data_IF_513958968786
#
_entry.id   IF_513958968786
#
_cell.length_a   1.000
_cell.length_b   1.000
_cell.length_c   1.000
_cell.angle_alpha   90.00
_cell.angle_beta   90.00
_cell.angle_gamma   90.00
#
_symmetry.space_group_name_H-M   'P 1'
#
loop_
_entity.id
_entity.type
_entity.pdbx_description
1 polymer ?
#
# COMPACT_ATOMS: atom_id res chain seq x y z
N UNK A 1 -4.71 -26.81 -40.52
CA UNK A 1 -4.23 -24.92 -39.72
C UNK A 1 -4.00 -25.85 -38.24
N UNK A 2 -2.85 -26.09 -37.81
CA UNK A 2 -2.68 -26.25 -36.15
C UNK A 2 -2.48 -25.03 -35.63
N UNK A 3 -3.19 -24.66 -34.95
CA UNK A 3 -3.06 -23.11 -33.93
C UNK A 3 -2.05 -24.01 -32.50
N UNK A 4 -0.78 -23.30 -32.38
CA UNK A 4 -0.35 -23.72 -30.99
C UNK A 4 -1.62 -22.92 -30.01
N UNK A 5 -1.96 -23.77 -29.41
CA UNK A 5 -2.20 -24.04 -27.65
C UNK A 5 -1.59 -22.48 -27.20
N UNK A 6 -2.36 -21.36 -26.48
CA UNK A 6 -1.69 -20.62 -25.36
C UNK A 6 -1.44 -21.73 -24.44
N UNK A 7 -0.88 -22.31 -23.95
CA UNK A 7 -0.66 -23.04 -22.21
C UNK A 7 -0.01 -21.41 -21.70
N UNK A 8 -1.24 -20.88 -20.85
CA UNK A 8 -0.99 -19.83 -19.49
C UNK A 8 0.50 -21.30 -19.04
N UNK A 9 1.45 -20.71 -19.15
CA UNK A 9 2.58 -21.48 -17.93
C UNK A 9 2.08 -20.88 -16.12
N UNK A 10 1.57 -21.82 -15.83
CA UNK A 10 1.05 -21.50 -14.35
C UNK A 10 2.03 -21.94 -13.56
N UNK A 11 2.35 -20.51 -12.56
CA UNK A 11 3.54 -21.08 -11.69
C UNK A 11 2.93 -20.71 -10.04
N UNK A 12 3.47 -21.37 -8.92
CA UNK A 12 2.84 -21.10 -7.81
C UNK A 12 4.35 -21.35 -7.14
N UNK A 13 5.35 -20.29 -7.43
CA UNK A 13 6.69 -20.62 -6.22
C UNK A 13 6.39 -19.09 -5.41
N UNK A 14 7.65 -19.31 -5.19
CA UNK A 14 8.32 -18.29 -4.21
C UNK A 14 9.06 -17.19 -5.18
N UNK A 15 9.24 -16.56 -5.30
CA UNK A 15 10.00 -15.70 -6.48
C UNK A 15 10.44 -14.59 -5.69
N UNK A 16 12.16 -14.76 -5.46
CA UNK A 16 13.07 -14.17 -4.51
C UNK A 16 13.92 -13.41 -5.60
N UNK A 17 13.73 -11.96 -5.81
CA UNK A 17 14.72 -10.85 -6.31
C UNK A 17 15.24 -9.75 -5.57
N UNK A 18 16.26 -9.03 -6.00
CA UNK A 18 16.93 -8.22 -5.31
C UNK A 18 17.08 -6.79 -6.33
N UNK A 19 16.82 -6.00 -5.54
CA UNK A 19 16.77 -4.65 -5.74
C UNK A 19 17.17 -3.34 -5.39
N UNK A 20 17.60 -2.16 -5.62
CA UNK A 20 18.04 -1.10 -5.66
C UNK A 20 16.66 -0.01 -5.07
N UNK A 21 16.03 -0.47 -5.45
CA UNK A 21 14.52 0.70 -5.58
C UNK A 21 13.48 0.00 -4.56
N UNK A 22 12.61 0.60 -3.89
CA UNK A 22 11.88 -0.24 -3.06
C UNK A 22 10.66 -0.62 -3.94
N UNK A 23 9.71 -1.61 -3.68
CA UNK A 23 8.90 -2.31 -4.95
C UNK A 23 7.57 -1.35 -4.15
N UNK A 24 7.38 -1.41 -3.03
CA UNK A 24 6.20 -0.59 -2.38
C UNK A 24 6.22 1.07 -3.34
N UNK A 25 7.70 1.46 -3.04
CA UNK A 25 7.58 2.72 -4.00
C UNK A 25 7.13 2.80 -4.84
N UNK A 26 7.25 1.78 -6.00
CA UNK A 26 7.00 1.78 -7.53
C UNK A 26 5.13 1.66 -7.09
N UNK A 27 4.74 0.87 -6.67
CA UNK A 27 3.30 0.67 -6.55
C UNK A 27 2.27 1.78 -6.07
N UNK A 28 3.03 2.60 -4.96
CA UNK A 28 2.46 3.74 -4.80
C UNK A 28 2.58 5.23 -5.72
N UNK A 29 3.47 4.63 -6.42
CA UNK A 29 3.89 6.04 -7.70
C UNK A 29 2.68 5.74 -8.41
N UNK A 30 2.63 4.66 -9.23
CA UNK A 30 1.78 3.93 -10.09
C UNK A 30 0.28 4.05 -9.63
N UNK A 31 -0.12 3.55 -8.35
CA UNK A 31 -1.34 3.67 -7.90
C UNK A 31 -1.38 4.35 -6.78
N UNK A 32 -2.34 5.06 -6.27
CA UNK A 32 -3.38 6.04 -5.43
C UNK A 32 -3.11 4.71 -4.21
N UNK A 33 -3.65 3.55 -4.39
CA UNK A 33 -4.46 2.74 -3.25
C UNK A 33 -3.62 1.02 -3.51
N UNK A 34 -2.39 0.75 -3.43
CA UNK A 34 -2.05 -0.41 -3.84
C UNK A 34 -1.96 -1.55 -2.64
N UNK A 35 -3.16 -1.62 -1.70
CA UNK A 35 -3.17 -2.41 -0.66
C UNK A 35 -2.87 -3.67 -0.84
N UNK A 36 -3.75 -4.05 -1.98
CA UNK A 36 -3.70 -5.96 -2.39
C UNK A 36 -2.46 -6.29 -2.98
N UNK A 37 -1.66 -5.30 -3.70
CA UNK A 37 -0.86 -5.88 -4.15
C UNK A 37 0.81 -5.78 -3.02
N UNK A 38 0.21 -4.41 -2.66
CA UNK A 38 1.52 -4.80 -1.33
C UNK A 38 1.60 -5.61 -0.13
N UNK A 39 -0.11 -6.45 -0.05
CA UNK A 39 -0.17 -7.32 0.87
C UNK A 39 0.68 -8.33 0.57
N UNK A 40 1.33 -8.54 -1.02
CA UNK A 40 1.78 -9.65 -1.59
C UNK A 40 2.46 -9.85 -1.83
N UNK A 41 4.17 -9.00 -1.51
CA UNK A 41 5.45 -8.50 -1.45
C UNK A 41 5.89 -8.46 -0.10
N UNK A 42 6.90 -8.72 0.42
CA UNK A 42 7.67 -8.95 1.23
C UNK A 42 8.81 -8.62 0.85
N UNK A 43 9.31 -7.36 2.00
CA UNK A 43 10.49 -6.15 1.66
C UNK A 43 11.55 -6.34 2.46
N UNK A 44 12.26 -7.04 2.53
CA UNK A 44 13.50 -7.39 3.35
C UNK A 44 14.83 -6.25 3.22
N UNK A 45 14.59 -5.05 4.05
CA UNK A 45 15.80 -4.43 4.02
C UNK A 45 17.39 -4.98 4.64
N UNK A 46 17.98 -5.65 3.36
CA UNK A 46 19.12 -6.42 3.71
C UNK A 46 20.52 -5.61 3.31
N UNK A 47 20.83 -4.97 5.02
CA UNK A 47 21.99 -3.94 5.21
C UNK A 47 23.07 -5.39 4.74
N UNK A 48 24.72 -4.66 4.74
CA UNK A 48 25.28 -5.35 4.23
C UNK A 48 26.07 -6.12 5.39
N UNK A 49 26.48 -6.64 5.69
CA UNK A 49 27.29 -7.97 7.17
C UNK A 49 28.70 -7.26 6.99
N UNK A 50 28.88 -6.69 8.41
CA UNK A 50 29.66 -6.27 8.69
C UNK A 50 31.56 -6.95 8.36
N UNK A 51 30.91 -8.40 8.12
CA UNK A 51 32.19 -9.38 7.78
C UNK A 51 32.20 -9.09 6.36
N UNK A 52 31.21 -8.71 5.47
CA UNK A 52 31.73 -8.17 3.83
C UNK A 52 32.18 -6.75 4.00
N UNK A 53 32.18 -5.80 4.85
CA UNK A 53 32.70 -4.78 4.99
C UNK A 53 34.27 -4.48 5.50
N UNK A 54 34.84 -5.33 5.88
CA UNK A 54 36.16 -5.46 5.96
C UNK A 54 37.08 -4.84 4.75
N UNK A 55 38.15 -4.89 4.91
CA UNK A 55 39.14 -5.02 3.55
C UNK A 55 39.44 -5.96 2.57
N UNK A 56 39.31 -7.26 3.56
CA UNK A 56 38.95 -8.66 2.83
C UNK A 56 37.73 -8.92 2.74
N UNK A 57 36.70 -8.30 2.70
CA UNK A 57 35.35 -8.57 2.90
C UNK A 57 35.05 -8.80 1.43
N UNK A 58 35.60 -7.89 -0.27
CA UNK A 58 35.41 -8.47 -0.69
C UNK A 58 36.15 -10.16 -1.79
N UNK A 59 37.12 -10.36 -0.60
CA UNK A 59 37.68 -12.21 -1.28
C UNK A 59 36.88 -12.44 -0.61
N UNK A 60 36.41 -12.55 0.61
CA UNK A 60 35.21 -13.39 1.46
C UNK A 60 34.03 -13.50 0.51
N UNK A 61 33.65 -12.86 -0.10
CA UNK A 61 32.38 -12.93 -0.55
C UNK A 61 32.85 -13.58 -1.96
N UNK A 62 33.50 -13.34 -3.10
CA UNK A 62 33.91 -14.12 -3.83
C UNK A 62 34.53 -15.70 -3.36
N UNK A 63 34.93 -15.88 -2.48
CA UNK A 63 34.79 -16.83 -1.96
C UNK A 63 33.94 -17.96 -1.53
N UNK A 64 32.93 -17.33 -0.70
CA UNK A 64 31.87 -18.23 -0.48
C UNK A 64 30.69 -18.59 -1.85
N UNK A 65 30.58 -17.50 -2.96
CA UNK A 65 29.93 -17.50 -3.91
C UNK A 65 30.48 -17.86 -5.09
N UNK A 66 31.44 -18.08 -5.30
CA UNK A 66 32.55 -18.42 -7.00
C UNK A 66 32.05 -19.94 -7.11
N UNK A 67 32.01 -20.81 -5.63
CA UNK A 67 31.80 -22.13 -5.80
C UNK A 67 30.57 -22.14 -6.72
N UNK A 68 29.20 -21.56 -6.25
CA UNK A 68 28.02 -21.63 -6.21
C UNK A 68 27.85 -22.13 -7.88
N UNK A 69 28.67 -21.30 -8.96
CA UNK A 69 28.64 -21.20 -10.51
C UNK A 69 29.18 -22.43 -11.12
N UNK A 70 29.97 -23.22 -10.07
CA UNK A 70 30.44 -25.01 -10.70
C UNK A 70 29.59 -25.90 -9.59
N UNK A 71 28.92 -25.73 -8.95
CA UNK A 71 28.36 -26.85 -7.86
C UNK A 71 27.00 -26.16 -7.27
N UNK A 72 26.10 -26.65 -8.32
CA UNK A 72 24.68 -26.37 -7.88
C UNK A 72 23.92 -27.87 -8.39
N UNK A 73 22.44 -27.46 -7.80
CA UNK A 73 21.60 -28.54 -7.65
C UNK A 73 21.90 -29.88 -6.94
N UNK A 74 23.12 -29.71 -5.45
CA UNK A 74 22.90 -31.05 -4.80
C UNK A 74 22.07 -31.14 -3.67
N UNK A 75 21.20 -29.89 -3.17
CA UNK A 75 21.01 -29.67 -2.42
C UNK A 75 19.33 -30.50 -2.32
N UNK A 76 18.45 -30.00 -3.40
CA UNK A 76 17.76 -30.45 -4.65
C UNK A 76 17.43 -32.17 -4.44
N UNK A 77 18.64 -32.91 -4.86
CA UNK A 77 18.82 -34.20 -4.77
C UNK A 77 18.27 -34.78 -3.56
N UNK A 78 19.11 -34.36 -2.15
CA UNK A 78 19.06 -34.75 -1.33
C UNK A 78 17.37 -34.54 -0.68
N UNK A 79 16.88 -33.25 -0.79
CA UNK A 79 15.53 -32.38 -0.31
C UNK A 79 14.44 -33.07 -0.82
N UNK A 80 14.35 -33.65 -2.07
CA UNK A 80 12.81 -33.78 -2.78
C UNK A 80 12.82 -35.77 -2.07
N UNK A 81 13.59 -36.25 -1.60
CA UNK A 81 13.54 -37.92 -0.91
C UNK A 81 13.19 -37.90 0.60
N UNK A 82 13.93 -36.66 1.07
CA UNK A 82 13.31 -36.44 2.59
C UNK A 82 11.57 -35.82 2.34
N UNK A 83 11.47 -34.81 1.82
CA UNK A 83 10.14 -34.72 1.49
C UNK A 83 8.92 -36.35 1.65
N UNK A 84 9.30 -37.14 0.48
CA UNK A 84 8.91 -38.28 0.59
C UNK A 84 8.56 -38.91 1.00
N UNK A 85 9.74 -39.01 2.16
CA UNK A 85 9.78 -40.18 3.61
C UNK A 85 9.55 -39.37 4.24
N UNK A 86 8.85 -38.19 4.37
CA UNK A 86 8.13 -37.99 5.76
C UNK A 86 5.99 -37.67 4.91
N UNK A 87 6.24 -37.48 3.98
CA UNK A 87 4.65 -38.04 3.58
C UNK A 87 3.96 -36.77 4.11
N UNK A 88 2.61 -36.75 2.80
CA UNK A 88 2.13 -35.56 2.87
C UNK A 88 1.40 -34.98 3.83
N UNK A 89 0.79 -36.11 4.99
CA UNK A 89 0.01 -35.39 6.26
C UNK A 89 1.09 -34.79 6.69
N UNK A 90 2.34 -35.32 7.69
CA UNK A 90 3.47 -35.05 8.20
C UNK A 90 3.97 -33.51 7.48
N UNK A 91 3.67 -33.30 6.26
CA UNK A 91 4.55 -32.10 5.57
C UNK A 91 3.02 -30.72 6.13
N UNK A 92 1.67 -31.53 5.52
CA UNK A 92 0.58 -30.62 5.97
C UNK A 92 0.83 -29.88 7.32
N UNK A 93 0.90 -30.96 8.39
CA UNK A 93 0.93 -31.01 9.67
C UNK A 93 1.99 -29.95 9.82
N UNK A 94 2.97 -30.19 9.64
CA UNK A 94 4.48 -28.84 9.68
C UNK A 94 3.83 -27.91 9.07
N UNK A 95 3.80 -28.08 8.29
CA UNK A 95 3.75 -26.72 7.43
C UNK A 95 2.49 -25.52 8.03
N UNK A 96 1.46 -26.54 8.77
CA UNK A 96 0.59 -25.79 9.58
C UNK A 96 0.78 -25.39 11.30
N UNK A 97 1.48 -26.04 11.87
CA UNK A 97 2.46 -25.64 13.04
C UNK A 97 3.22 -24.35 12.69
N UNK A 98 3.94 -24.32 11.68
CA UNK A 98 4.84 -23.31 11.84
C UNK A 98 3.55 -21.80 11.03
N UNK A 99 2.49 -22.09 10.33
CA UNK A 99 1.46 -21.04 10.08
C UNK A 99 0.60 -20.63 11.31
N UNK A 100 0.37 -21.20 11.70
CA UNK A 100 0.05 -21.07 13.74
C UNK A 100 0.70 -20.49 14.55
N UNK A 101 2.05 -20.62 14.40
CA UNK A 101 3.02 -19.98 15.20
C UNK A 101 3.01 -18.75 15.10
N UNK A 102 3.32 -18.48 13.25
CA UNK A 102 3.32 -16.99 12.93
C UNK A 102 1.78 -16.48 13.10
N UNK A 103 0.77 -16.83 12.92
CA UNK A 103 -0.19 -16.22 13.27
C UNK A 103 -0.59 -15.58 14.87
N UNK A 104 0.14 -16.55 16.01
CA UNK A 104 0.09 -16.45 16.92
C UNK A 104 1.38 -15.41 17.16
N UNK A 105 2.33 -15.09 16.59
CA UNK A 105 3.63 -13.99 17.20
C UNK A 105 3.43 -12.90 15.94
N UNK A 106 2.51 -13.03 15.36
CA UNK A 106 2.58 -12.05 14.08
C UNK A 106 1.12 -10.72 13.96
N UNK A 107 0.25 -11.79 14.51
CA UNK A 107 -1.04 -11.33 14.44
C UNK A 107 -2.17 -11.77 13.41
N UNK A 108 -3.26 -12.66 13.72
CA UNK A 108 -4.24 -13.07 13.32
C UNK A 108 -5.41 -12.45 12.08
N UNK A 109 -4.45 -11.59 11.62
CA UNK A 109 -5.40 -10.48 10.36
C UNK A 109 -5.05 -11.13 9.28
N UNK A 110 -6.70 -11.74 8.39
CA UNK A 110 -6.93 -12.25 6.89
C UNK A 110 -5.84 -11.26 5.64
N UNK A 111 -5.52 -10.15 5.76
CA UNK A 111 -5.00 -9.37 5.26
C UNK A 111 -3.78 -9.85 4.94
N UNK A 112 -2.70 -10.60 5.86
CA UNK A 112 -1.53 -11.11 5.86
C UNK A 112 -1.26 -12.56 5.79
N UNK A 113 -2.47 -13.09 4.76
CA UNK A 113 -2.47 -14.66 4.48
C UNK A 113 -0.95 -14.74 3.51
N UNK A 114 -0.78 -13.94 2.68
CA UNK A 114 0.82 -14.23 1.96
C UNK A 114 1.74 -14.26 3.02
N UNK A 115 2.41 -13.75 3.65
CA UNK A 115 2.84 -13.34 5.03
C UNK A 115 3.21 -14.92 5.22
N UNK A 116 2.05 -15.25 5.97
CA UNK A 116 1.34 -16.69 6.68
C UNK A 116 2.07 -18.16 6.05
N UNK A 117 1.48 -18.05 4.63
CA UNK A 117 1.79 -19.17 3.88
C UNK A 117 3.97 -18.98 3.21
N UNK A 118 3.93 -17.67 3.28
CA UNK A 118 5.86 -17.32 2.92
C UNK A 118 6.15 -18.15 3.77
N UNK A 119 5.89 -17.77 5.34
CA UNK A 119 6.83 -18.30 6.29
C UNK A 119 6.52 -19.66 6.65
N UNK A 120 5.07 -20.12 6.77
CA UNK A 120 4.93 -21.59 7.11
C UNK A 120 5.30 -22.30 6.12
N UNK A 121 5.57 -22.45 4.58
CA UNK A 121 6.45 -23.10 3.85
C UNK A 121 7.71 -22.48 3.66
N UNK A 122 8.49 -21.58 4.00
CA UNK A 122 10.06 -21.70 4.01
C UNK A 122 10.57 -22.24 5.11
N UNK A 123 9.94 -22.04 6.64
CA UNK A 123 10.53 -22.54 7.56
C UNK A 123 10.24 -23.87 7.94
N UNK A 124 8.91 -24.70 7.75
CA UNK A 124 8.70 -25.77 7.34
C UNK A 124 9.80 -26.41 6.33
N UNK A 125 9.80 -25.99 5.12
CA UNK A 125 10.92 -26.16 4.51
C UNK A 125 12.74 -26.41 4.92
N UNK A 126 12.81 -25.10 5.54
CA UNK A 126 14.28 -25.39 6.12
C UNK A 126 14.58 -26.12 7.18
N UNK A 127 13.53 -26.02 8.34
CA UNK A 127 13.48 -27.39 9.37
C UNK A 127 13.47 -29.04 9.05
N UNK A 128 13.03 -29.28 7.87
CA UNK A 128 13.18 -30.57 7.09
C UNK A 128 14.80 -30.48 6.90
N UNK A 129 15.19 -29.06 6.11
CA UNK A 129 16.43 -29.62 5.07
C UNK A 129 17.72 -29.71 6.41
N UNK A 130 17.46 -28.92 7.25
CA UNK A 130 18.25 -29.23 8.77
C UNK A 130 17.78 -30.44 9.37
N UNK A 131 16.87 -31.48 9.36
CA UNK A 131 17.00 -32.30 10.27
C UNK A 131 16.91 -33.65 9.32
N UNK A 132 17.89 -33.32 7.90
CA UNK A 132 18.36 -34.71 7.10
C UNK A 132 19.83 -33.91 6.45
N UNK A 133 20.36 -33.22 7.25
CA UNK A 133 21.68 -32.68 7.46
C UNK A 133 22.36 -31.97 6.37
N UNK A 134 20.66 -31.19 5.43
CA UNK A 134 21.05 -30.43 3.58
C UNK A 134 21.42 -29.52 4.46
N UNK A 135 21.60 -28.47 5.73
CA UNK A 135 21.81 -27.53 5.60
C UNK A 135 21.76 -27.61 7.63
N UNK A 136 23.31 -26.97 7.91
CA UNK A 136 23.74 -26.55 9.49
C UNK A 136 22.96 -25.04 9.88
N UNK A 137 21.63 -24.55 9.59
CA UNK A 137 21.20 -23.27 9.95
C UNK A 137 20.50 -23.45 11.28
N UNK A 138 20.62 -22.39 12.19
CA UNK A 138 19.61 -22.21 13.69
C UNK A 138 18.13 -21.63 12.99
N UNK A 139 17.03 -22.20 12.82
CA UNK A 139 15.89 -22.02 12.08
C UNK A 139 15.12 -21.12 12.81
N UNK A 140 14.98 -20.86 14.51
CA UNK A 140 14.49 -20.52 15.47
C UNK A 140 15.06 -19.21 15.51
N UNK A 141 16.80 -18.90 15.63
CA UNK A 141 17.14 -17.73 15.64
C UNK A 141 16.91 -16.85 14.44
N UNK A 142 16.50 -17.50 13.17
CA UNK A 142 16.25 -17.29 11.99
C UNK A 142 14.81 -16.93 12.10
N UNK A 143 13.90 -17.74 12.46
CA UNK A 143 12.67 -17.22 12.85
C UNK A 143 12.16 -15.98 13.38
N UNK A 144 13.08 -15.66 14.57
CA UNK A 144 12.76 -14.57 15.78
C UNK A 144 12.93 -13.51 14.63
N UNK A 145 14.35 -13.12 14.36
CA UNK A 145 14.52 -12.17 13.34
C UNK A 145 13.59 -11.93 12.12
N UNK A 146 13.19 -13.08 11.74
CA UNK A 146 12.30 -12.82 10.36
C UNK A 146 11.05 -12.16 11.03
N UNK A 147 10.61 -12.59 12.07
CA UNK A 147 9.28 -12.19 12.86
C UNK A 147 9.43 -10.75 13.12
N UNK A 148 10.39 -10.59 13.83
CA UNK A 148 10.70 -8.94 14.34
C UNK A 148 11.07 -8.04 12.83
N UNK A 149 11.42 -8.74 11.46
CA UNK A 149 11.62 -7.66 10.64
C UNK A 149 10.53 -7.11 9.83
N UNK A 150 9.57 -8.74 9.84
CA UNK A 150 8.08 -8.59 8.98
C UNK A 150 7.21 -7.41 10.06
N UNK A 151 7.16 -7.66 11.16
CA UNK A 151 6.64 -6.37 12.16
C UNK A 151 6.83 -5.22 11.75
N UNK A 152 8.04 -4.87 12.12
CA UNK A 152 9.13 -3.30 11.80
C UNK A 152 8.28 -2.86 9.71
N UNK A 153 7.61 -4.08 8.41
CA UNK A 153 7.77 -3.74 7.96
C UNK A 153 6.29 -3.30 7.57
N UNK A 154 5.71 -4.33 8.10
CA UNK A 154 4.01 -4.24 8.56
C UNK A 154 3.79 -2.69 8.95
N UNK A 155 5.04 -2.44 10.26
CA UNK A 155 4.74 -1.31 10.65
C UNK A 155 4.64 0.02 9.99
N UNK A 156 5.99 -0.15 9.25
CA UNK A 156 5.99 0.81 8.32
C UNK A 156 5.04 1.48 6.84
N UNK A 157 4.67 0.08 6.47
CA UNK A 157 3.74 0.14 5.32
C UNK A 157 2.77 0.84 5.85
N UNK A 158 2.27 0.21 7.02
CA UNK A 158 0.89 0.96 7.49
C UNK A 158 0.78 2.21 7.91
N UNK A 159 2.37 2.81 8.16
CA UNK A 159 2.14 4.33 8.42
C UNK A 159 2.37 4.94 7.07
N UNK A 160 3.21 4.49 6.06
CA UNK A 160 3.81 5.09 4.98
C UNK A 160 3.23 5.43 3.56
N UNK A 161 2.18 4.37 3.72
CA UNK A 161 1.54 4.51 2.41
C UNK A 161 -0.22 4.22 3.09
N UNK A 162 -0.43 4.73 4.26
CA UNK A 162 -1.87 4.66 4.05
C UNK A 162 -2.28 6.18 3.26
N UNK A 163 -3.14 6.09 2.10
CA UNK A 163 -4.13 7.31 1.24
C UNK A 163 -4.46 8.73 2.28
N UNK A 164 -3.99 9.40 2.37
CA UNK A 164 -4.50 10.48 3.61
C UNK A 164 -5.33 11.16 3.00
N UNK A 165 -7.08 10.37 2.73
CA UNK A 165 -7.64 11.03 2.27
C UNK A 165 -8.24 12.53 2.60
N UNK A 166 -7.51 12.88 3.94
CA UNK A 166 -7.96 14.50 3.89
C UNK A 166 -6.91 15.23 3.16
N UNK A 167 -5.84 14.66 3.04
CA UNK A 167 -4.82 15.29 2.30
C UNK A 167 -5.28 15.29 0.76
N UNK A 168 -6.16 14.97 0.02
CA UNK A 168 -6.70 14.53 -1.43
C UNK A 168 -7.48 15.49 -1.24
N UNK A 169 -8.61 16.06 -0.67
CA UNK A 169 -9.63 17.06 -0.27
C UNK A 169 -9.21 18.37 -0.39
N UNK A 170 -7.84 18.63 0.24
CA UNK A 170 -7.12 19.98 0.31
C UNK A 170 -6.39 19.67 -1.17
N UNK A 171 -5.76 18.98 -1.57
CA UNK A 171 -5.40 19.19 -2.78
C UNK A 171 -6.02 19.50 -4.09
N UNK A 172 -7.12 18.75 -4.00
CA UNK A 172 -8.26 19.08 -5.03
C UNK A 172 -8.82 21.23 -5.08
N UNK A 173 -9.37 21.38 -3.50
CA UNK A 173 -9.52 23.01 -3.48
C UNK A 173 -8.08 23.46 -3.68
N UNK A 174 -7.10 23.19 -3.44
CA UNK A 174 -5.72 24.08 -3.78
C UNK A 174 -6.02 24.13 -5.35
N UNK A 175 -5.65 22.99 -6.07
CA UNK A 175 -6.07 22.73 -7.47
C UNK A 175 -6.97 23.73 -8.44
N UNK A 176 -8.01 23.62 -7.15
CA UNK A 176 -8.93 24.41 -7.92
C UNK A 176 -9.91 25.96 -7.08
N UNK A 177 -8.80 26.65 -6.74
CA UNK A 177 -8.81 27.71 -5.99
C UNK A 177 -9.84 28.78 -6.72
N UNK A 178 -9.25 28.81 -8.04
CA UNK A 178 -9.93 29.41 -9.03
C UNK A 178 -11.06 29.15 -9.78
N UNK A 179 -11.24 28.21 -9.37
CA UNK A 179 -12.56 27.29 -9.58
C UNK A 179 -13.89 27.83 -8.19
N UNK A 180 -13.18 28.01 -7.40
CA UNK A 180 -14.14 27.80 -5.89
C UNK A 180 -14.89 29.05 -5.55
N UNK A 181 -16.06 28.94 -5.64
CA UNK A 181 -16.63 29.80 -4.64
C UNK A 181 -16.46 29.81 -2.53
N UNK A 182 -16.05 31.47 -2.42
CA UNK A 182 -16.13 31.40 -0.81
C UNK A 182 -16.88 32.46 -0.33
N UNK A 183 -18.05 31.92 0.15
CA UNK A 183 -18.69 32.81 1.40
C UNK A 183 -18.10 32.77 2.68
N UNK A 184 -18.45 33.82 3.54
CA UNK A 184 -18.13 34.17 4.20
C UNK A 184 -19.01 35.77 4.92
N UNK A 185 -19.18 35.77 6.05
CA UNK A 185 -20.57 36.66 6.28
C UNK A 185 -21.29 36.92 5.62
N UNK A 186 -22.03 36.02 4.87
CA UNK A 186 -23.14 36.24 3.79
C UNK A 186 -22.22 36.88 2.85
N UNK A 187 -21.46 37.26 2.36
CA UNK A 187 -20.66 37.77 1.26
C UNK A 187 -20.07 36.50 1.06
N UNK A 188 -20.09 37.01 -0.73
CA UNK A 188 -18.81 36.53 -1.81
C UNK A 188 -17.50 37.17 -1.16
N UNK A 189 -16.78 36.18 -1.49
CA UNK A 189 -15.17 36.96 -1.01
C UNK A 189 -14.51 36.59 -2.12
N UNK A 190 -14.63 35.06 -2.69
CA UNK A 190 -14.03 34.65 -3.39
C UNK A 190 -14.91 34.24 -4.91
N UNK A 191 -15.07 35.24 -5.75
CA UNK A 191 -15.76 34.28 -7.27
C UNK A 191 -14.63 33.90 -7.71
N UNK A 192 -15.25 32.36 -8.45
CA UNK A 192 -14.88 31.88 -9.41
C UNK A 192 -14.74 32.11 -10.53
N UNK A 193 -13.38 32.08 -11.60
CA UNK A 193 -13.27 32.77 -12.70
C UNK A 193 -13.64 32.03 -13.91
N UNK A 194 -13.28 30.47 -13.59
CA UNK A 194 -13.88 29.47 -14.62
C UNK A 194 -14.86 28.71 -14.01
N UNK A 195 -15.32 27.29 -14.34
CA UNK A 195 -16.35 26.38 -14.41
C UNK A 195 -16.17 26.25 -12.71
N UNK A 196 -17.22 26.68 -11.67
CA UNK A 196 -17.62 26.26 -10.76
C UNK A 196 -17.55 25.04 -10.57
N UNK A 197 -16.72 24.27 -9.05
CA UNK A 197 -16.30 23.19 -8.92
C UNK A 197 -16.47 22.62 -7.40
N UNK A 198 -16.39 23.52 -6.57
CA UNK A 198 -16.14 23.51 -5.36
C UNK A 198 -16.97 24.96 -4.64
N UNK A 199 -17.71 24.77 -3.91
CA UNK A 199 -17.89 25.74 -2.55
C UNK A 199 -17.97 25.97 -1.58
N UNK A 200 -17.36 26.63 -0.77
CA UNK A 200 -16.72 27.00 0.43
C UNK A 200 -17.35 27.95 1.44
N UNK A 201 -18.50 27.61 2.35
CA UNK A 201 -19.16 28.42 3.03
C UNK A 201 -18.67 28.37 4.40
N UNK A 202 -18.30 29.28 5.04
CA UNK A 202 -17.42 29.39 6.58
C UNK A 202 -18.51 29.52 7.44
N UNK A 203 -19.83 30.45 7.30
CA UNK A 203 -21.68 30.47 7.75
C UNK A 203 -22.10 29.29 8.31
N UNK A 204 -21.90 28.33 7.13
CA UNK A 204 -22.44 26.99 7.08
C UNK A 204 -21.61 25.79 7.35
N UNK A 205 -19.93 26.08 8.12
CA UNK A 205 -19.53 25.17 8.41
C UNK A 205 -19.25 24.15 7.11
N UNK A 206 -19.43 24.58 6.00
CA UNK A 206 -19.21 23.08 4.96
C UNK A 206 -18.70 23.57 3.82
N UNK A 207 -17.97 22.83 3.07
CA UNK A 207 -17.21 22.15 1.89
C UNK A 207 -18.11 22.08 0.78
N UNK A 208 -18.28 22.20 -0.34
CA UNK A 208 -19.22 21.38 -0.52
C UNK A 208 -18.61 21.26 -2.23
N UNK A 209 -18.02 20.21 -2.75
CA UNK A 209 -17.36 19.94 -4.15
C UNK A 209 -18.29 18.91 -5.29
N UNK A 210 -18.02 18.94 -6.27
CA UNK A 210 -18.57 18.30 -7.67
C UNK A 210 -17.88 17.27 -7.10
N UNK A 211 -18.84 15.95 -7.66
CA UNK A 211 -18.69 14.52 -6.77
C UNK A 211 -18.29 14.39 -8.21
N UNK A 212 -18.59 14.34 -9.48
CA UNK A 212 -18.04 14.30 -10.84
C UNK A 212 -16.41 14.76 -11.26
N UNK A 213 -16.02 15.85 -10.75
CA UNK A 213 -14.67 16.53 -11.25
C UNK A 213 -13.55 15.49 -10.00
N UNK A 214 -14.36 15.55 -8.62
CA UNK A 214 -13.54 14.80 -7.50
C UNK A 214 -13.37 13.45 -7.61
N UNK A 215 -14.25 12.80 -8.17
CA UNK A 215 -14.35 11.41 -8.26
C UNK A 215 -13.31 11.20 -10.05
N UNK A 216 -13.04 12.36 -11.04
CA UNK A 216 -12.20 12.07 -12.17
C UNK A 216 -11.04 12.59 -11.45
N UNK A 217 -10.14 13.08 -10.31
CA UNK A 217 -9.06 13.41 -9.49
C UNK A 217 -8.86 11.97 -9.07
N UNK A 218 -9.92 11.60 -8.46
CA UNK A 218 -9.40 9.64 -7.61
C UNK A 218 -9.18 8.83 -8.47
N UNK A 219 -9.61 8.99 -9.65
CA UNK A 219 -9.52 7.85 -10.50
C UNK A 219 -8.01 8.18 -11.62
N UNK A 220 -7.86 9.57 -11.94
CA UNK A 220 -6.21 9.19 -12.24
C UNK A 220 -5.18 9.62 -11.63
N UNK A 221 -5.87 9.41 -9.98
CA UNK A 221 -5.10 8.95 -9.13
C UNK A 221 -4.84 7.44 -8.54
N UNK A 222 -5.82 6.93 -9.44
CA UNK A 222 -6.01 5.03 -9.29
C UNK A 222 -6.59 5.02 -7.85
N UNK A 223 -7.26 5.79 -7.31
CA UNK A 223 -8.15 6.06 -5.59
C UNK A 223 -9.45 5.32 -6.22
N UNK A 224 -9.74 4.23 -5.07
CA UNK A 224 -11.12 4.04 -5.00
C UNK A 224 -12.06 5.14 -4.55
N UNK A 225 -12.69 5.20 -4.95
CA UNK A 225 -13.89 6.04 -4.78
C UNK A 225 -14.82 5.99 -3.06
N UNK A 226 -15.16 4.34 -3.72
CA UNK A 226 -15.86 3.82 -2.53
C UNK A 226 -15.19 3.65 -1.20
N UNK A 227 -13.74 3.50 -1.23
CA UNK A 227 -12.81 3.32 -0.39
C UNK A 227 -12.52 4.97 0.20
N UNK A 228 -12.45 6.00 -0.27
CA UNK A 228 -12.37 6.99 -0.25
C UNK A 228 -13.63 7.89 0.79
N UNK A 229 -14.85 7.38 0.34
CA UNK A 229 -16.23 7.47 0.69
C UNK A 229 -16.37 7.11 1.97
N UNK A 230 -15.90 5.66 2.38
CA UNK A 230 -15.68 4.71 3.70
C UNK A 230 -15.29 5.90 4.64
N UNK A 231 -14.07 5.87 4.21
CA UNK A 231 -13.17 6.44 5.51
C UNK A 231 -13.31 8.00 5.72
N UNK A 232 -13.68 8.56 4.63
CA UNK A 232 -14.26 10.07 5.16
C UNK A 232 -15.51 10.22 5.98
N UNK A 233 -16.87 9.38 5.53
CA UNK A 233 -17.40 8.96 6.73
C UNK A 233 -17.37 8.86 8.01
N UNK A 234 -16.38 7.87 8.30
CA UNK A 234 -15.95 7.06 9.18
C UNK A 234 -15.18 8.53 9.93
N UNK A 235 -14.49 9.29 9.64
CA UNK A 235 -13.99 9.99 9.99
C UNK A 235 -14.98 11.51 10.61
N UNK A 236 -16.11 11.14 10.17
CA UNK A 236 -17.38 12.26 10.21
C UNK A 236 -16.27 13.63 9.51
N UNK A 237 -15.72 13.51 8.58
CA UNK A 237 -15.40 14.29 7.82
C UNK A 237 -16.40 14.57 6.67
N UNK A 238 -16.76 13.66 5.67
CA UNK A 238 -18.42 13.36 5.04
C UNK A 238 -19.31 13.19 5.51
N UNK A 239 -19.76 14.37 5.31
CA UNK A 239 -21.52 14.33 5.97
C UNK A 239 -22.35 13.38 5.27
N UNK A 240 -22.55 13.93 3.86
CA UNK A 240 -23.59 13.35 2.95
C UNK A 240 -22.72 13.57 1.25
N UNK A 241 -23.46 12.69 0.49
CA UNK A 241 -23.36 12.42 -0.66
C UNK A 241 -25.04 12.75 -1.48
N UNK A 242 -25.25 14.24 -1.86
CA UNK A 242 -26.49 14.72 -2.33
C UNK A 242 -26.67 15.33 -4.22
N UNK A 243 -27.69 15.42 -4.03
CA UNK A 243 -27.55 16.55 -5.13
C UNK A 243 -27.62 17.99 -4.24
N UNK A 244 -27.02 19.30 -4.59
CA UNK A 244 -27.13 20.25 -4.40
C UNK A 244 -26.53 21.57 -5.60
N UNK A 245 -26.35 22.84 -5.26
CA UNK A 245 -25.97 23.97 -6.24
C UNK A 245 -24.95 24.31 -5.49
N UNK A 246 -23.89 24.59 -6.39
CA UNK A 246 -22.70 24.97 -5.78
C UNK A 246 -22.91 26.68 -5.79
N UNK A 247 -23.72 27.41 -6.62
CA UNK A 247 -23.77 28.51 -6.91
C UNK A 247 -24.69 29.56 -5.73
N UNK A 248 -25.01 28.12 -4.69
CA UNK A 248 -26.11 28.98 -3.93
C UNK A 248 -25.41 29.82 -2.58
N UNK A 249 -25.81 31.31 -2.92
CA UNK A 249 -25.77 32.28 -2.34
C UNK A 249 -24.62 33.19 -3.34
N UNK A 250 -24.56 33.27 -4.41
CA UNK A 250 -24.03 33.70 -5.32
C UNK A 250 -25.03 34.56 -6.08
N UNK A 251 -25.29 35.64 -5.91
CA UNK A 251 -26.52 36.23 -6.60
C UNK A 251 -26.00 36.79 -8.24
N UNK A 252 -24.66 37.08 -8.09
CA UNK A 252 -24.20 37.30 -9.83
C UNK A 252 -24.12 35.93 -10.53
N UNK A 253 -24.28 34.71 -9.77
CA UNK A 253 -24.31 33.47 -10.78
C UNK A 253 -24.69 33.40 -11.93
N UNK A 254 -23.90 32.58 -12.80
CA UNK A 254 -24.15 33.09 -14.23
C UNK A 254 -24.69 31.48 -14.74
N UNK A 255 -24.48 30.63 -13.78
CA UNK A 255 -25.33 29.17 -13.82
C UNK A 255 -25.73 28.82 -12.32
N UNK A 256 -27.16 28.05 -12.05
CA UNK A 256 -27.21 27.68 -10.81
C UNK A 256 -27.90 26.00 -10.96
N UNK A 257 -27.58 25.70 -11.76
CA UNK A 257 -27.46 23.86 -12.26
C UNK A 257 -27.51 22.66 -11.09
N UNK A 258 -28.11 22.21 -10.74
CA UNK A 258 -27.85 21.08 -9.54
C UNK A 258 -26.68 20.16 -10.12
N UNK A 259 -26.48 19.78 -9.49
CA UNK A 259 -25.32 18.80 -9.43
C UNK A 259 -25.15 17.82 -8.54
N UNK A 260 -24.77 16.46 -8.47
CA UNK A 260 -23.99 15.81 -7.08
C UNK A 260 -22.96 16.16 -6.70
N UNK A 261 -23.25 16.28 -5.33
CA UNK A 261 -21.77 17.42 -4.60
C UNK A 261 -21.57 16.02 -3.49
N UNK A 262 -20.29 15.97 -3.59
CA UNK A 262 -19.80 16.09 -1.86
C UNK A 262 -20.31 16.88 -1.16
N UNK A 263 -20.85 16.50 0.12
CA UNK A 263 -21.14 17.25 1.31
C UNK A 263 -19.82 17.44 2.40
N UNK A 264 -18.79 18.56 2.90
CA UNK A 264 -17.87 18.11 3.70
C UNK A 264 -18.11 18.83 4.93
N UNK A 265 -17.85 18.32 5.90
CA UNK A 265 -17.75 19.22 7.47
C UNK A 265 -16.31 19.81 7.22
N UNK A 266 -16.50 21.84 7.69
CA UNK A 266 -15.20 22.35 7.53
C UNK A 266 -14.29 22.29 8.63
N UNK A 267 -13.47 21.43 8.65
CA UNK A 267 -12.14 21.97 9.62
C UNK A 267 -11.36 22.80 9.56
N UNK A 268 -11.42 23.25 8.43
CA UNK A 268 -10.34 24.08 7.70
C UNK A 268 -10.36 25.37 9.02
N UNK A 269 -9.28 25.61 9.82
CA UNK A 269 -9.26 27.36 10.31
C UNK A 269 -9.29 28.18 9.18
N UNK A 270 -9.82 29.31 9.22
CA UNK A 270 -10.15 30.39 8.40
C UNK A 270 -8.68 30.73 7.42
N UNK A 271 -7.58 30.44 8.24
CA UNK A 271 -6.10 30.67 8.16
C UNK A 271 -5.70 30.61 6.38
N UNK A 272 -6.22 29.33 6.05
CA UNK A 272 -5.70 29.16 4.80
C UNK A 272 -6.41 30.32 3.33
N UNK A 273 -7.67 31.28 4.21
CA UNK A 273 -8.11 31.99 3.24
C UNK A 273 -7.79 33.81 3.83
N UNK A 274 -6.64 33.95 4.84
CA UNK A 274 -5.91 34.73 4.29
C UNK A 274 -4.57 34.96 3.45
N UNK A 275 -4.28 34.23 2.08
CA UNK A 275 -3.22 34.08 1.73
C UNK A 275 -3.36 35.17 0.44
N UNK A 276 -4.83 35.28 0.48
CA UNK A 276 -5.02 36.25 -1.05
C UNK A 276 -4.86 37.90 -0.55
N UNK A 277 -5.10 37.95 0.48
CA UNK A 277 -4.78 39.67 0.96
C UNK A 277 -3.18 40.02 1.07
N UNK A 278 -2.23 39.13 1.13
CA UNK A 278 -0.60 39.60 1.27
C UNK A 278 0.03 39.98 -0.09
N UNK A 279 -0.67 40.00 -1.39
CA UNK A 279 -0.05 40.59 -2.64
C UNK A 279 -0.86 41.83 -2.89
N UNK A 280 -0.49 42.79 -1.95
CA UNK A 280 -1.30 44.21 -2.73
C UNK A 280 0.14 44.72 -2.89
#
# INVERSE_FOLDING_TARGET
VNAEREHELKSSLIAIYTTNHSIYQRFVTDKGSPEGETARVIEFNVLKPEIFMSEQGGKLGRQIFDPLRTNYGHAGRMYVPALYKLGDSALSDLTAEWGERFSRDFGGDSAYRFYENFVAASFAGGQIAVRNDIIGLDIERIYDNTIMEMIRIRDRVTKDYKVDYSNLLSEFLNANIGNTLVIKDHKVVHEPRNALVARCCSDESLIQVSKAQFDDMLNKKSISTSEFEAAMKKSGTLIDIKVGRLAKGWKSAPSNSPARLYWFRSTLTPDILDVADANT
#
